data_IF_441650086744
#
_entry.id   IF_441650086744
#
_cell.length_a   1.000
_cell.length_b   1.000
_cell.length_c   1.000
_cell.angle_alpha   90.00
_cell.angle_beta   90.00
_cell.angle_gamma   90.00
#
_symmetry.space_group_name_H-M   'P 1'
#
loop_
_entity.id
_entity.type
_entity.pdbx_description
1 polymer ?
#
# COMPACT_ATOMS: atom_id res chain seq x y z
N UNK A 1 46.27 25.74 31.49
CA UNK A 1 46.00 24.75 29.96
C UNK A 1 44.51 23.63 31.07
N UNK A 2 43.67 23.79 31.94
CA UNK A 2 42.92 23.28 32.53
C UNK A 2 41.51 23.36 32.10
N UNK A 3 41.39 25.00 31.71
CA UNK A 3 39.79 25.15 31.25
C UNK A 3 39.20 24.56 29.92
N UNK A 4 40.10 24.33 29.43
CA UNK A 4 39.55 23.32 27.64
C UNK A 4 39.39 22.16 27.86
N UNK A 5 39.82 21.32 29.26
CA UNK A 5 39.53 20.08 29.27
C UNK A 5 38.04 19.53 29.85
N UNK A 6 37.86 20.45 30.86
CA UNK A 6 37.02 20.23 31.54
C UNK A 6 35.78 20.35 30.57
N UNK A 7 35.64 21.33 29.80
CA UNK A 7 34.27 21.73 28.54
C UNK A 7 34.53 20.32 27.86
N UNK A 8 35.23 19.48 27.17
CA UNK A 8 35.19 18.00 26.74
C UNK A 8 34.77 17.43 27.68
N UNK A 9 34.96 17.03 28.78
CA UNK A 9 34.99 15.97 29.92
C UNK A 9 33.04 15.95 30.18
N UNK A 10 32.61 17.05 30.52
CA UNK A 10 31.47 17.35 30.55
C UNK A 10 30.65 16.68 29.23
N UNK A 11 30.84 17.29 28.25
CA UNK A 11 30.26 16.69 26.93
C UNK A 11 30.44 15.28 26.68
N UNK A 12 31.56 14.75 27.04
CA UNK A 12 31.49 12.72 27.38
C UNK A 12 30.62 12.52 28.24
N UNK A 13 30.35 13.02 28.88
CA UNK A 13 29.42 12.57 30.51
C UNK A 13 27.62 12.48 30.04
N UNK A 14 27.96 13.90 29.30
CA UNK A 14 25.99 13.81 28.62
C UNK A 14 25.69 12.97 27.42
N UNK A 15 26.40 12.75 26.76
CA UNK A 15 26.83 11.33 25.50
C UNK A 15 26.61 9.78 26.25
N UNK A 16 26.86 9.64 27.59
CA UNK A 16 27.26 8.50 27.99
C UNK A 16 25.82 8.40 28.68
N UNK A 17 24.64 9.34 29.22
CA UNK A 17 23.07 8.98 29.62
C UNK A 17 22.64 8.60 28.54
N UNK A 18 22.69 7.76 27.95
CA UNK A 18 21.40 7.28 26.75
C UNK A 18 20.08 7.63 27.40
N UNK A 19 19.60 7.08 28.28
CA UNK A 19 18.66 7.50 28.73
C UNK A 19 17.61 9.05 29.26
N UNK A 20 18.95 9.78 29.18
CA UNK A 20 18.71 11.66 29.55
C UNK A 20 18.59 12.16 28.35
N UNK A 21 18.76 11.70 27.23
CA UNK A 21 19.14 12.41 25.72
C UNK A 21 17.85 12.08 24.90
N UNK A 22 16.71 11.49 25.24
CA UNK A 22 15.33 11.48 24.52
C UNK A 22 14.42 12.17 25.20
N UNK A 23 14.49 12.21 26.56
CA UNK A 23 13.77 13.27 27.81
C UNK A 23 14.48 15.03 27.61
N UNK A 24 15.17 15.18 27.12
CA UNK A 24 16.14 16.32 26.87
C UNK A 24 15.83 17.29 25.36
N UNK A 25 15.99 16.18 24.48
CA UNK A 25 15.69 16.24 23.11
C UNK A 25 13.90 16.58 23.17
N UNK A 26 13.01 15.57 23.42
CA UNK A 26 11.99 15.46 23.57
C UNK A 26 11.42 17.41 24.36
N UNK A 27 12.10 17.67 24.79
CA UNK A 27 11.96 19.24 25.92
C UNK A 27 12.13 20.34 25.27
N UNK A 28 13.31 19.82 24.59
CA UNK A 28 13.88 21.55 23.96
C UNK A 28 12.99 21.79 22.40
N UNK A 29 12.56 20.53 21.90
CA UNK A 29 12.30 20.27 20.34
C UNK A 29 10.48 20.82 20.66
N UNK A 30 10.47 20.88 21.86
CA UNK A 30 8.72 20.82 22.36
C UNK A 30 7.76 19.54 21.70
N UNK A 31 8.50 18.25 21.38
CA UNK A 31 8.14 17.30 21.09
C UNK A 31 8.26 17.25 19.46
N UNK A 32 8.75 18.26 18.67
CA UNK A 32 8.88 18.02 17.38
C UNK A 32 9.99 17.28 16.78
N UNK A 33 11.32 16.68 17.34
CA UNK A 33 12.40 15.52 17.41
C UNK A 33 11.92 14.36 17.91
N UNK A 34 10.90 13.84 18.55
CA UNK A 34 10.89 12.67 19.33
C UNK A 34 9.77 11.91 18.64
N UNK A 35 8.78 12.69 17.54
CA UNK A 35 7.31 12.18 16.97
C UNK A 35 7.76 11.92 16.00
N UNK A 36 8.43 12.56 15.20
CA UNK A 36 9.06 12.48 13.89
C UNK A 36 10.08 11.95 13.55
N UNK A 37 9.90 10.27 13.06
CA UNK A 37 10.96 9.56 12.36
C UNK A 37 10.97 10.50 10.89
N UNK A 38 12.43 10.60 10.53
CA UNK A 38 12.84 11.40 9.23
C UNK A 38 12.16 10.52 8.37
N UNK A 39 11.14 10.70 7.77
CA UNK A 39 10.20 10.18 6.68
C UNK A 39 8.71 9.45 6.86
N UNK A 40 8.57 9.91 8.37
CA UNK A 40 7.91 9.22 9.06
C UNK A 40 6.28 10.31 8.66
N UNK A 41 5.20 10.21 7.94
CA UNK A 41 4.04 10.90 7.88
C UNK A 41 3.28 10.94 8.97
N UNK A 42 2.70 11.69 9.95
CA UNK A 42 1.68 11.23 11.02
C UNK A 42 0.87 12.20 10.48
N UNK A 43 -0.43 10.86 10.03
CA UNK A 43 -1.81 11.27 9.42
C UNK A 43 -2.88 11.94 10.78
N UNK A 44 -3.52 12.92 10.05
CA UNK A 44 -4.43 13.56 10.70
C UNK A 44 -5.65 12.82 11.03
N UNK A 45 -6.49 12.62 12.20
CA UNK A 45 -8.00 12.14 11.94
C UNK A 45 -8.45 12.23 10.71
N UNK A 46 -8.92 12.80 9.64
CA UNK A 46 -9.39 12.94 8.79
C UNK A 46 -8.51 12.08 7.86
N UNK A 47 -7.25 12.07 7.95
CA UNK A 47 -6.45 11.12 6.84
C UNK A 47 -6.33 9.54 7.21
N UNK A 48 -6.80 9.14 8.69
CA UNK A 48 -6.32 8.08 9.25
C UNK A 48 -7.55 7.02 8.65
N UNK A 49 -9.03 8.50 8.15
CA UNK A 49 -10.33 7.51 7.67
C UNK A 49 -10.16 7.28 6.03
N UNK A 50 -9.23 7.88 5.15
CA UNK A 50 -9.13 8.27 4.19
C UNK A 50 -7.87 6.56 3.80
N UNK A 51 -7.13 6.20 5.43
CA UNK A 51 -6.29 5.33 4.83
C UNK A 51 -7.30 3.78 4.87
N UNK A 52 -7.92 3.87 3.46
CA UNK A 52 -8.64 2.40 3.18
C UNK A 52 -7.41 1.65 2.65
N UNK A 53 -7.44 0.11 3.18
CA UNK A 53 -6.03 -0.48 3.17
C UNK A 53 -5.86 -1.18 1.66
N UNK A 54 -5.12 -2.28 1.61
CA UNK A 54 -5.18 -3.03 0.37
C UNK A 54 -5.78 -4.03 -0.55
N UNK A 55 -5.76 -4.29 -1.92
CA UNK A 55 -6.99 -5.23 -2.32
C UNK A 55 -6.07 -6.66 -1.87
N UNK A 56 -6.53 -7.59 -1.47
CA UNK A 56 -6.24 -9.02 -1.41
C UNK A 56 -6.53 -9.85 -2.69
N UNK A 57 -5.42 -10.53 -2.96
CA UNK A 57 -5.42 -11.57 -3.73
C UNK A 57 -5.50 -12.98 -3.90
N UNK A 58 -6.20 -13.88 -4.19
CA UNK A 58 -6.17 -14.99 -4.25
C UNK A 58 -6.18 -16.10 -5.32
N UNK A 59 -5.05 -17.02 -5.52
CA UNK A 59 -4.57 -17.77 -6.64
C UNK A 59 -5.84 -18.32 -7.55
N UNK A 60 -6.80 -18.09 -8.60
CA UNK A 60 -7.51 -18.49 -9.72
C UNK A 60 -7.14 -19.28 -10.60
N UNK A 61 -6.27 -20.79 -10.68
CA UNK A 61 -5.74 -21.24 -11.84
C UNK A 61 -6.80 -21.28 -12.92
N UNK A 62 -8.21 -21.82 -12.62
CA UNK A 62 -9.20 -21.77 -13.44
C UNK A 62 -9.22 -21.11 -14.52
N UNK A 63 -9.23 -19.97 -14.04
CA UNK A 63 -8.85 -18.75 -14.76
C UNK A 63 -7.44 -18.40 -16.08
N UNK A 64 -6.72 -19.53 -15.88
CA UNK A 64 -5.51 -18.87 -16.41
C UNK A 64 -5.51 -19.25 -17.61
N UNK A 65 -4.62 -18.76 -18.65
CA UNK A 65 -4.28 -18.72 -20.09
C UNK A 65 -2.83 -19.28 -20.29
N UNK A 66 -2.28 -19.29 -21.92
CA UNK A 66 -1.31 -19.53 -22.51
C UNK A 66 -0.34 -18.33 -21.57
N UNK A 67 0.77 -19.00 -20.27
CA UNK A 67 1.68 -17.62 -20.28
C UNK A 67 0.88 -16.46 -18.91
N UNK A 68 -0.63 -16.74 -18.93
CA UNK A 68 -1.19 -15.74 -17.61
C UNK A 68 -1.87 -16.47 -16.90
N UNK A 69 -1.79 -15.90 -15.88
CA UNK A 69 -1.56 -16.06 -14.30
C UNK A 69 -3.18 -15.40 -13.78
N UNK A 70 -4.47 -15.75 -13.44
CA UNK A 70 -5.08 -15.30 -12.80
C UNK A 70 -5.23 -15.25 -10.89
N UNK A 71 -6.33 -14.00 -10.58
CA UNK A 71 -6.29 -14.03 -8.87
C UNK A 71 -7.72 -13.79 -9.05
N UNK A 72 -8.49 -14.02 -8.12
CA UNK A 72 -9.51 -13.36 -7.53
C UNK A 72 -9.23 -12.03 -6.60
N UNK A 73 -9.85 -10.91 -7.09
CA UNK A 73 -9.84 -9.22 -6.00
C UNK A 73 -10.80 -9.15 -4.77
N UNK A 74 -10.58 -9.00 -4.04
CA UNK A 74 -10.95 -8.78 -3.07
C UNK A 74 -10.72 -7.72 -1.93
N UNK A 75 -11.60 -6.88 -1.24
CA UNK A 75 -11.38 -6.06 -0.66
C UNK A 75 -10.58 -6.36 0.55
N UNK A 76 -10.00 -5.59 1.50
CA UNK A 76 -8.98 -5.64 2.93
C UNK A 76 -9.72 -6.86 4.02
N UNK A 77 -11.07 -6.78 3.41
CA UNK A 77 -12.00 -7.48 4.48
C UNK A 77 -12.78 -8.71 4.12
N UNK A 78 -11.82 -9.38 3.15
CA UNK A 78 -11.92 -10.38 2.14
C UNK A 78 -13.15 -10.06 1.58
N UNK A 79 -14.00 -9.05 1.20
CA UNK A 79 -14.96 -8.77 0.55
C UNK A 79 -14.99 -8.35 -1.06
N UNK A 80 -16.17 -8.36 -1.63
CA UNK A 80 -16.68 -8.15 -2.98
C UNK A 80 -16.16 -7.06 -3.46
N UNK A 81 -15.11 -6.43 -4.53
CA UNK A 81 -14.98 -5.12 -4.96
C UNK A 81 -16.10 -4.94 -6.31
N UNK A 82 -16.98 -5.48 -6.72
CA UNK A 82 -18.20 -5.84 -7.51
C UNK A 82 -18.33 -4.55 -7.90
N UNK A 83 -18.75 -3.74 -6.16
CA UNK A 83 -19.82 -2.41 -6.20
C UNK A 83 -18.75 -1.49 -6.31
N UNK A 84 -17.39 -1.50 -6.06
CA UNK A 84 -16.32 -0.58 -5.91
C UNK A 84 -15.38 -0.24 -7.85
N UNK A 85 -16.00 -1.24 -8.14
CA UNK A 85 -16.10 -1.10 -9.83
C UNK A 85 -17.47 -0.84 -10.50
N UNK A 86 -18.43 -1.07 -10.37
CA UNK A 86 -20.07 -0.93 -11.06
C UNK A 86 -19.87 -2.37 -12.05
N UNK A 87 -19.55 -3.62 -11.22
CA UNK A 87 -19.99 -4.76 -12.21
C UNK A 87 -20.92 -5.13 -11.24
N UNK A 88 -21.83 -6.27 -11.69
CA UNK A 88 -22.22 -7.03 -11.79
C UNK A 88 -21.92 -8.12 -10.64
N UNK A 89 -23.29 -7.95 -9.74
CA UNK A 89 -22.67 -8.84 -8.44
C UNK A 89 -22.64 -10.15 -8.58
N UNK A 90 -22.79 -11.08 -9.41
CA UNK A 90 -22.92 -12.44 -10.16
C UNK A 90 -21.41 -12.79 -11.15
N UNK A 91 -20.98 -11.75 -11.56
CA UNK A 91 -19.51 -11.33 -12.38
C UNK A 91 -18.31 -11.59 -11.35
N UNK A 92 -17.44 -12.07 -11.69
CA UNK A 92 -16.18 -12.67 -10.69
C UNK A 92 -14.94 -11.59 -11.64
N UNK A 93 -14.84 -10.66 -10.72
CA UNK A 93 -13.43 -9.59 -10.66
C UNK A 93 -12.33 -9.94 -10.59
N UNK A 94 -11.02 -10.31 -12.00
CA UNK A 94 -9.58 -10.90 -11.48
C UNK A 94 -9.03 -9.80 -12.61
N UNK A 95 -7.76 -10.18 -11.33
CA UNK A 95 -6.59 -9.64 -11.58
C UNK A 95 -5.61 -10.65 -12.39
N UNK A 96 -5.12 -10.35 -13.55
CA UNK A 96 -4.19 -11.15 -14.24
C UNK A 96 -2.95 -10.39 -14.52
N UNK A 97 -1.53 -11.71 -14.51
CA UNK A 97 -0.75 -10.89 -15.72
C UNK A 97 -0.51 -12.05 -16.47
N UNK A 98 0.30 -11.36 -17.72
CA UNK A 98 0.52 -12.52 -18.32
C UNK A 98 2.26 -11.78 -18.89
N UNK A 99 2.88 -12.99 -19.48
CA UNK A 99 4.36 -12.49 -19.93
C UNK A 99 3.99 -12.12 -21.86
N UNK A 100 4.61 -10.89 -21.72
CA UNK A 100 4.21 -10.76 -22.96
C UNK A 100 6.33 -9.91 -23.28
N UNK A 101 6.59 -10.38 -24.61
CA UNK A 101 8.04 -9.92 -24.74
C UNK A 101 9.35 -10.50 -23.04
N UNK A 102 8.79 -11.22 -22.38
CA UNK A 102 9.58 -11.61 -21.54
C UNK A 102 9.11 -10.96 -19.85
N UNK A 103 8.38 -9.81 -20.24
CA UNK A 103 7.71 -8.68 -19.44
C UNK A 103 6.80 -8.85 -19.12
N UNK A 104 5.98 -8.66 -17.80
CA UNK A 104 4.81 -8.77 -17.53
C UNK A 104 3.89 -7.26 -17.34
N UNK A 105 2.91 -7.85 -18.38
CA UNK A 105 1.26 -6.77 -18.77
C UNK A 105 0.30 -7.41 -17.88
N UNK A 106 0.18 -6.60 -17.07
CA UNK A 106 -0.86 -6.58 -15.70
C UNK A 106 -2.52 -5.88 -16.14
N UNK A 107 -3.08 -6.87 -15.75
CA UNK A 107 -4.57 -6.41 -16.48
C UNK A 107 -5.90 -7.00 -15.54
N UNK A 108 -6.86 -6.08 -15.57
CA UNK A 108 -7.82 -6.75 -14.56
C UNK A 108 -9.33 -7.02 -15.66
N UNK A 109 -9.64 -8.33 -15.77
CA UNK A 109 -10.96 -8.87 -16.30
C UNK A 109 -12.06 -8.65 -14.96
N UNK A 110 -13.39 -9.28 -15.72
CA UNK A 110 -14.42 -9.65 -15.26
C UNK A 110 -14.80 -11.11 -15.83
N UNK A 111 -15.32 -12.09 -15.16
CA UNK A 111 -15.74 -13.76 -15.90
C UNK A 111 -17.23 -13.29 -15.76
N UNK A 112 -18.21 -13.34 -16.74
CA UNK A 112 -19.50 -13.66 -16.33
C UNK A 112 -19.88 -15.02 -16.96
N UNK A 113 -20.31 -15.86 -15.30
CA UNK A 113 -20.39 -17.32 -15.41
C UNK A 113 -22.08 -17.83 -16.43
N UNK A 114 -23.05 -16.40 -16.58
CA UNK A 114 -24.06 -16.97 -17.35
C UNK A 114 -23.88 -17.57 -19.09
N UNK A 115 -22.53 -16.51 -19.31
CA UNK A 115 -22.81 -16.16 -20.78
C UNK A 115 -21.06 -16.79 -21.02
N UNK A 116 -20.46 -17.34 -19.79
CA UNK A 116 -18.94 -17.91 -20.07
C UNK A 116 -18.43 -16.75 -20.79
N UNK A 117 -17.98 -15.42 -20.56
CA UNK A 117 -17.23 -14.69 -21.20
C UNK A 117 -16.36 -13.57 -20.27
N UNK A 118 -15.79 -13.20 -21.21
CA UNK A 118 -14.57 -12.18 -20.18
C UNK A 118 -14.80 -10.95 -20.79
N UNK A 119 -15.01 -10.20 -19.76
CA UNK A 119 -14.48 -8.37 -19.99
C UNK A 119 -13.43 -7.55 -19.32
N UNK A 120 -12.88 -6.64 -19.98
CA UNK A 120 -11.78 -6.22 -19.63
C UNK A 120 -12.34 -4.80 -18.48
N UNK A 121 -11.51 -4.48 -17.63
CA UNK A 121 -11.73 -3.74 -16.95
C UNK A 121 -10.40 -3.05 -17.12
N UNK A 122 -10.73 -1.29 -17.67
CA UNK A 122 -9.80 -0.64 -17.84
C UNK A 122 -10.07 0.41 -16.56
N UNK A 123 -8.30 0.99 -15.48
CA UNK A 123 -8.40 1.64 -14.98
C UNK A 123 -9.21 3.55 -15.72
N UNK A 124 -9.23 4.32 -14.81
CA UNK A 124 -9.60 5.68 -15.68
C UNK A 124 -9.49 6.85 -14.44
N UNK A 125 -9.22 7.58 -14.26
CA UNK A 125 -8.70 8.99 -13.48
C UNK A 125 -9.92 9.81 -13.46
N UNK A 126 -10.72 9.60 -14.55
CA UNK A 126 -11.91 10.57 -14.42
C UNK A 126 -13.46 9.79 -13.16
N UNK A 127 -13.33 8.65 -13.37
CA UNK A 127 -14.61 8.13 -12.71
C UNK A 127 -14.24 7.19 -11.24
N UNK A 128 -15.07 7.71 -9.99
CA UNK A 128 -14.78 6.72 -8.61
C UNK A 128 -13.78 5.09 -9.13
N UNK A 129 -15.14 4.46 -10.21
CA UNK A 129 -14.88 3.35 -10.31
C UNK A 129 -13.60 3.00 -11.13
N UNK A 130 -12.82 3.96 -11.67
CA UNK A 130 -11.68 3.31 -12.80
C UNK A 130 -10.60 3.90 -11.77
N UNK A 131 -10.73 4.83 -10.73
CA UNK A 131 -9.77 5.04 -10.01
C UNK A 131 -9.17 3.69 -8.98
N UNK A 132 -10.44 3.05 -8.68
CA UNK A 132 -10.52 2.09 -7.44
C UNK A 132 -10.05 0.87 -8.60
N UNK A 133 -10.09 0.79 -9.55
CA UNK A 133 -9.68 -0.41 -10.73
C UNK A 133 -7.98 -0.22 -10.93
N UNK A 134 -7.51 1.39 -11.07
CA UNK A 134 -5.76 1.39 -10.70
C UNK A 134 -5.85 1.33 -9.42
N UNK A 135 -6.08 1.39 -8.46
CA UNK A 135 -5.66 0.82 -7.29
C UNK A 135 -5.44 -0.61 -7.04
N UNK A 136 -6.75 -1.49 -7.35
CA UNK A 136 -6.08 -2.46 -7.42
C UNK A 136 -5.24 -3.20 -8.37
N UNK A 137 -4.90 -2.71 -9.56
CA UNK A 137 -3.85 -3.39 -10.48
C UNK A 137 -2.60 -2.94 -9.86
N UNK A 138 -2.72 -1.60 -9.52
CA UNK A 138 -1.34 -0.95 -8.41
C UNK A 138 -0.76 -1.83 -7.59
N UNK A 139 -1.47 -2.22 -6.80
CA UNK A 139 -1.74 -3.25 -5.64
C UNK A 139 -0.97 -4.89 -6.03
N UNK A 140 -2.06 -4.89 -6.95
CA UNK A 140 -1.68 -6.38 -8.13
C UNK A 140 -0.13 -6.40 -7.92
N UNK A 141 0.41 -5.30 -8.81
CA UNK A 141 1.35 -5.07 -9.79
C UNK A 141 2.71 -4.98 -8.87
N UNK A 142 2.50 -4.79 -7.44
CA UNK A 142 3.42 -4.61 -6.05
C UNK A 142 3.60 -6.18 -5.77
N UNK A 143 2.91 -6.61 -5.58
CA UNK A 143 2.42 -8.31 -5.15
C UNK A 143 2.86 -9.05 -6.28
N UNK A 144 2.73 -8.96 -7.56
CA UNK A 144 3.17 -10.24 -8.43
C UNK A 144 3.77 -9.69 -9.51
#
# INVERSE_FOLDING_TARGET
MFKNVIKFATLSILISSSAIADDFLSKISNGALSDTSIGVKTLSLNEMKDVKGGYQFSRASKYDNFRSYAYYVYNDNFGSVNSELQVDSHKTVLAKYRYVNNQKDYYLQTYDPKTNSFGTIFPNSQTSWGINAGKILNDFRKKY
#
